data_IF_104249946849
#
_entry.id   IF_104249946849
#
_cell.length_a   1.000
_cell.length_b   1.000
_cell.length_c   1.000
_cell.angle_alpha   90.00
_cell.angle_beta   90.00
_cell.angle_gamma   90.00
#
_symmetry.space_group_name_H-M   'P 1'
#
loop_
_entity.id
_entity.type
_entity.pdbx_description
1 polymer ?
#
# COMPACT_ATOMS: atom_id res chain seq x y z
N UNK A 1 -17.06 -1.97 23.88
CA UNK A 1 -15.51 -1.91 23.79
C UNK A 1 -14.92 -0.81 22.51
N UNK A 2 -14.23 -0.32 22.81
CA UNK A 2 -13.97 0.69 21.70
C UNK A 2 -12.56 -0.46 20.67
N UNK A 3 -12.87 0.10 19.57
CA UNK A 3 -11.30 -0.66 19.17
C UNK A 3 -11.15 0.10 19.00
N UNK A 4 -9.41 -0.21 19.36
CA UNK A 4 -8.48 0.91 19.49
C UNK A 4 -7.34 0.84 18.46
N UNK A 5 -6.45 0.96 17.95
CA UNK A 5 -5.34 1.11 16.97
C UNK A 5 -4.18 0.18 17.19
N UNK A 6 -4.08 -0.41 17.94
CA UNK A 6 -3.06 -1.59 17.68
C UNK A 6 -3.89 -2.79 17.03
N UNK A 7 -5.76 -3.05 17.70
CA UNK A 7 -6.54 -3.90 17.15
C UNK A 7 -6.63 -4.17 15.98
N UNK A 8 -6.74 -2.68 15.33
CA UNK A 8 -6.55 -2.85 14.07
C UNK A 8 -5.37 -2.44 13.11
N UNK A 9 -4.29 -1.99 13.28
CA UNK A 9 -3.12 -2.79 13.42
C UNK A 9 -2.72 -4.38 13.05
N UNK A 10 -2.97 -5.02 13.88
CA UNK A 10 -3.30 -6.54 13.54
C UNK A 10 -4.04 -6.76 12.81
N UNK A 11 -5.34 -6.23 12.72
CA UNK A 11 -6.36 -7.00 11.77
C UNK A 11 -6.09 -7.06 10.53
N UNK A 12 -5.33 -5.77 10.26
CA UNK A 12 -4.52 -5.10 8.90
C UNK A 12 -2.97 -6.27 8.49
N UNK A 13 -2.69 -6.18 9.82
CA UNK A 13 -1.56 -7.08 9.28
C UNK A 13 -1.91 -9.08 9.30
N UNK A 14 -2.79 -9.48 9.85
CA UNK A 14 -3.15 -11.01 9.56
C UNK A 14 -3.79 -11.31 8.28
N UNK A 15 -4.90 -9.88 7.89
CA UNK A 15 -5.23 -9.80 6.58
C UNK A 15 -3.86 -9.85 5.44
N UNK A 16 -3.08 -8.89 5.46
CA UNK A 16 -2.42 -8.68 4.73
C UNK A 16 -1.48 -10.34 4.25
N UNK A 17 -0.77 -10.83 5.34
CA UNK A 17 -0.50 -12.18 5.50
C UNK A 17 -1.74 -13.43 5.14
N UNK A 18 -3.30 -12.84 5.45
CA UNK A 18 -3.23 -14.10 4.75
C UNK A 18 -3.31 -13.95 3.21
N UNK A 19 -3.67 -12.40 2.39
CA UNK A 19 -3.49 -12.48 1.12
C UNK A 19 -2.58 -12.69 0.28
N UNK A 20 -1.35 -12.72 1.24
CA UNK A 20 0.14 -13.21 0.44
C UNK A 20 0.45 -14.57 0.56
N UNK A 21 -0.45 -15.26 1.35
CA UNK A 21 -0.27 -16.87 1.78
C UNK A 21 -1.47 -17.20 0.74
N UNK A 22 -2.59 -16.37 0.29
CA UNK A 22 -3.14 -16.89 -0.73
C UNK A 22 -2.63 -16.74 -2.41
N UNK A 23 -2.48 -15.45 -2.71
CA UNK A 23 -1.66 -15.06 -3.84
C UNK A 23 -0.24 -16.12 -3.45
N UNK A 24 0.37 -16.68 -2.94
CA UNK A 24 1.45 -17.36 -3.01
C UNK A 24 1.16 -18.66 -3.52
N UNK A 25 -0.30 -19.20 -3.28
CA UNK A 25 -0.96 -20.61 -3.21
C UNK A 25 -1.53 -20.58 -4.83
N UNK A 26 -2.32 -19.44 -5.12
CA UNK A 26 -2.10 -19.19 -6.51
C UNK A 26 -1.35 -19.00 -7.77
N UNK A 27 -0.06 -18.94 -7.25
CA UNK A 27 1.59 -18.35 -7.54
C UNK A 27 1.71 -20.17 -7.88
N UNK A 28 1.58 -21.19 -7.57
CA UNK A 28 2.02 -22.65 -7.37
C UNK A 28 0.90 -22.65 -8.82
N UNK A 29 -0.44 -22.57 -9.23
CA UNK A 29 -1.43 -23.10 -9.60
C UNK A 29 -0.90 -22.55 -11.25
N UNK A 30 -0.89 -20.95 -11.41
CA UNK A 30 -0.96 -20.24 -12.57
C UNK A 30 1.10 -19.75 -12.60
N UNK A 31 1.44 -20.65 -12.62
CA UNK A 31 2.83 -20.37 -12.43
C UNK A 31 3.23 -19.29 -13.76
N UNK A 32 2.87 -19.71 -15.00
CA UNK A 32 2.79 -18.90 -16.17
C UNK A 32 2.75 -17.28 -16.03
N UNK A 33 2.23 -16.84 -14.97
CA UNK A 33 1.83 -14.91 -15.30
C UNK A 33 2.79 -14.45 -14.58
N UNK A 34 3.81 -13.74 -15.21
CA UNK A 34 4.57 -13.08 -14.65
C UNK A 34 4.06 -11.23 -13.46
N UNK A 35 2.57 -11.09 -13.54
CA UNK A 35 2.33 -10.11 -13.07
C UNK A 35 1.63 -10.75 -11.99
N UNK A 36 1.61 -12.09 -11.68
CA UNK A 36 0.67 -12.57 -10.07
C UNK A 36 2.27 -12.72 -9.55
N UNK A 37 3.23 -12.96 -10.19
CA UNK A 37 4.36 -12.79 -8.98
C UNK A 37 5.04 -11.49 -8.50
N UNK A 38 4.69 -10.75 -8.74
CA UNK A 38 4.93 -9.45 -8.76
C UNK A 38 4.06 -9.14 -7.61
N UNK A 39 2.91 -9.29 -8.02
CA UNK A 39 1.80 -8.80 -6.55
C UNK A 39 1.76 -9.76 -5.54
N UNK A 40 2.32 -10.95 -5.66
CA UNK A 40 2.71 -12.18 -4.47
C UNK A 40 4.02 -11.23 -3.92
N UNK A 41 4.78 -10.98 -4.63
CA UNK A 41 5.80 -10.45 -4.18
C UNK A 41 5.88 -8.83 -3.31
N UNK A 42 5.24 -8.24 -3.72
CA UNK A 42 4.35 -7.15 -3.28
C UNK A 42 3.98 -6.91 -1.93
N UNK A 43 2.87 -8.44 -1.92
CA UNK A 43 1.87 -8.68 -0.76
C UNK A 43 2.97 -8.63 0.37
N UNK A 44 3.92 -9.78 0.20
CA UNK A 44 4.72 -10.02 0.92
C UNK A 44 5.75 -8.95 1.54
N UNK A 45 6.19 -8.33 1.08
CA UNK A 45 6.80 -7.04 1.04
C UNK A 45 6.00 -5.85 2.14
N UNK A 46 4.59 -5.81 1.90
CA UNK A 46 3.70 -4.92 2.40
C UNK A 46 3.29 -5.51 4.26
N UNK A 47 3.49 -6.65 3.94
CA UNK A 47 3.56 -7.44 5.12
C UNK A 47 4.51 -7.62 6.04
N UNK A 48 5.85 -7.74 5.35
CA UNK A 48 7.00 -7.57 6.35
C UNK A 48 6.63 -6.02 6.94
N UNK A 49 6.57 -4.54 6.00
CA UNK A 49 6.58 -3.32 6.44
C UNK A 49 5.59 -3.26 7.73
N UNK A 50 4.27 -4.06 7.35
CA UNK A 50 3.82 -3.68 8.49
C UNK A 50 3.85 -4.84 10.00
N UNK A 51 4.42 -5.48 9.43
CA UNK A 51 6.09 -6.21 10.87
C UNK A 51 6.84 -5.07 11.39
N UNK A 52 7.23 -4.85 10.21
CA UNK A 52 8.28 -3.57 11.15
C UNK A 52 7.35 -2.04 12.03
N UNK A 53 6.19 -2.24 11.93
CA UNK A 53 5.42 -1.31 12.55
C UNK A 53 5.50 -1.99 14.12
N UNK A 54 4.53 -3.28 14.21
CA UNK A 54 4.91 -4.19 15.04
C UNK A 54 5.83 -4.11 16.05
N UNK A 55 7.33 -4.34 15.80
CA UNK A 55 8.32 -4.39 16.41
C UNK A 55 8.61 -3.17 17.10
N UNK A 56 8.47 -1.91 16.45
CA UNK A 56 8.37 -0.70 17.23
C UNK A 56 8.57 -0.84 18.59
N UNK A 57 7.68 -1.33 19.70
CA UNK A 57 7.88 -1.69 20.94
C UNK A 57 8.47 -2.50 21.18
N UNK A 58 9.55 -3.01 20.67
CA UNK A 58 10.49 -3.90 21.20
C UNK A 58 12.18 -3.47 20.52
N UNK A 59 12.19 -3.02 19.55
CA UNK A 59 13.13 -2.42 18.77
C UNK A 59 13.45 -1.06 18.48
N UNK A 60 14.61 -0.43 18.58
CA UNK A 60 14.74 0.86 18.09
C UNK A 60 13.90 1.92 17.05
N UNK A 61 13.24 2.34 17.55
CA UNK A 61 11.88 3.10 16.36
C UNK A 61 12.33 3.63 15.27
N UNK A 62 13.25 4.86 14.72
CA UNK A 62 14.58 5.21 13.79
C UNK A 62 14.54 4.35 12.94
N UNK A 63 15.48 3.06 12.71
CA UNK A 63 15.44 2.12 11.74
C UNK A 63 14.24 1.53 11.63
N UNK A 64 13.65 1.04 12.75
CA UNK A 64 12.14 0.34 11.97
C UNK A 64 11.08 1.50 11.22
N UNK A 65 11.28 2.80 11.26
CA UNK A 65 10.25 3.36 10.67
C UNK A 65 10.96 3.70 9.05
N UNK A 66 12.11 3.38 8.87
CA UNK A 66 12.92 4.02 7.55
C UNK A 66 13.32 2.57 7.03
N UNK A 67 13.30 1.58 7.53
CA UNK A 67 13.21 0.50 6.85
C UNK A 67 11.78 -0.41 6.76
N UNK A 68 10.66 0.11 7.52
CA UNK A 68 9.11 -0.40 7.37
C UNK A 68 9.09 0.50 6.08
N UNK A 69 8.97 1.74 6.00
CA UNK A 69 8.80 2.93 4.77
C UNK A 69 9.61 2.38 3.05
N UNK A 70 10.83 2.03 3.48
CA UNK A 70 11.68 1.34 2.25
C UNK A 70 10.85 0.37 1.54
N UNK A 71 10.56 -0.74 2.56
CA UNK A 71 9.92 -1.97 2.11
C UNK A 71 8.42 -1.69 1.53
N UNK A 72 7.40 -1.01 2.18
CA UNK A 72 6.18 -0.22 1.48
C UNK A 72 6.85 0.32 0.47
N UNK A 73 7.35 0.87 0.06
CA UNK A 73 7.55 1.75 -1.33
C UNK A 73 7.99 1.03 -2.10
N UNK A 74 8.59 -0.10 -1.81
CA UNK A 74 8.97 -1.48 -2.66
C UNK A 74 7.68 -2.13 -3.27
N UNK A 75 7.34 -2.15 -1.77
CA UNK A 75 5.99 -3.21 -2.10
C UNK A 75 5.35 -2.61 -3.21
N UNK A 76 4.93 -1.08 -3.09
CA UNK A 76 4.22 -0.40 -4.08
C UNK A 76 4.40 -0.07 -5.72
N UNK A 77 6.08 -0.13 -5.66
CA UNK A 77 6.57 -0.31 -6.65
C UNK A 77 6.24 -1.68 -7.54
N UNK A 78 6.20 -2.55 -6.62
CA UNK A 78 6.07 -3.96 -7.47
C UNK A 78 4.80 -3.96 -7.55
N UNK A 79 3.85 -4.02 -6.92
CA UNK A 79 2.60 -3.43 -7.61
C UNK A 79 2.21 -2.92 -8.27
N UNK A 80 2.91 -1.55 -8.99
CA UNK A 80 2.57 -1.09 -9.80
C UNK A 80 3.38 -1.65 -11.18
N UNK A 81 4.40 -2.25 -11.17
CA UNK A 81 5.00 -3.22 -12.26
C UNK A 81 4.35 -4.43 -12.26
N UNK A 82 3.39 -4.96 -11.71
CA UNK A 82 2.75 -5.92 -11.94
C UNK A 82 1.37 -5.69 -12.47
N UNK A 83 0.83 -4.40 -12.15
CA UNK A 83 -0.76 -3.85 -13.05
C UNK A 83 0.36 -4.08 -14.66
N UNK A 84 1.31 -2.68 -14.87
CA UNK A 84 1.84 -2.46 -15.86
C UNK A 84 2.31 -3.76 -16.48
N UNK A 85 1.98 -4.81 -15.70
CA UNK A 85 3.11 -6.32 -16.58
C UNK A 85 1.80 -6.38 -17.44
N UNK A 86 0.52 -6.99 -16.23
CA UNK A 86 -0.67 -7.33 -16.82
C UNK A 86 -0.97 -6.36 -17.80
N UNK A 87 -1.32 -5.25 -18.13
CA UNK A 87 -1.53 -4.63 -19.40
C UNK A 87 -0.67 -4.89 -20.54
N UNK A 88 0.67 -5.42 -20.26
CA UNK A 88 1.60 -5.70 -21.35
C UNK A 88 2.22 -4.20 -21.97
N UNK A 89 2.49 -3.12 -20.92
CA UNK A 89 2.79 -1.82 -21.30
C UNK A 89 4.16 -2.00 -20.26
N UNK A 90 5.03 -1.03 -21.18
CA UNK A 90 6.13 -0.87 -20.75
C UNK A 90 6.82 0.36 -19.80
N UNK A 91 6.87 0.11 -18.50
CA UNK A 91 7.11 1.26 -17.41
C UNK A 91 8.70 1.29 -17.65
N UNK A 92 9.01 2.55 -17.49
CA UNK A 92 10.16 2.93 -17.61
C UNK A 92 10.93 2.93 -15.93
N UNK A 93 12.13 1.97 -15.40
CA UNK A 93 12.07 1.91 -13.85
C UNK A 93 12.73 3.57 -13.18
N UNK A 94 12.87 4.43 -14.13
CA UNK A 94 13.48 5.54 -13.02
C UNK A 94 12.64 5.88 -12.75
N UNK A 95 11.16 6.37 -13.09
CA UNK A 95 10.00 7.02 -12.88
C UNK A 95 9.30 6.22 -11.37
N UNK A 96 9.09 5.02 -11.38
CA UNK A 96 8.33 4.46 -9.82
C UNK A 96 9.50 4.52 -8.70
N UNK A 97 11.32 4.45 -9.34
CA UNK A 97 12.27 4.38 -8.43
C UNK A 97 12.53 5.58 -8.22
N UNK A 98 12.32 6.73 -8.59
CA UNK A 98 12.03 8.20 -8.67
C UNK A 98 11.26 8.80 -7.70
N UNK A 99 9.82 8.28 -7.48
CA UNK A 99 8.78 8.83 -6.83
C UNK A 99 9.20 7.71 -5.56
N UNK A 100 9.49 6.70 -5.44
CA UNK A 100 10.12 5.77 -4.28
C UNK A 100 10.95 6.49 -3.33
N UNK A 101 11.99 6.95 -4.20
CA UNK A 101 13.29 7.37 -3.55
C UNK A 101 13.02 9.12 -2.71
N UNK A 102 12.18 9.56 -3.46
CA UNK A 102 11.65 11.03 -3.01
C UNK A 102 10.51 10.79 -1.29
N UNK A 103 10.14 9.38 -1.78
CA UNK A 103 9.37 8.78 -0.49
C UNK A 103 10.01 8.78 0.59
N UNK A 104 11.34 8.16 0.23
CA UNK A 104 11.70 7.64 1.43
C UNK A 104 12.78 8.39 1.81
N UNK A 105 13.40 9.65 0.88
CA UNK A 105 14.31 10.64 1.36
C UNK A 105 13.32 11.67 2.14
N UNK A 106 11.99 11.91 1.70
CA UNK A 106 11.02 12.64 2.46
C UNK A 106 10.99 12.07 4.18
N UNK A 107 11.05 10.21 4.24
CA UNK A 107 10.30 9.70 5.60
C UNK A 107 11.70 9.77 6.22
N UNK A 108 12.83 9.85 6.03
CA UNK A 108 14.13 9.71 6.62
C UNK A 108 14.46 11.17 7.41
N UNK A 109 13.85 12.22 6.61
CA UNK A 109 14.19 14.04 6.76
C UNK A 109 13.06 13.88 7.78
N UNK A 110 11.98 13.74 8.15
CA UNK A 110 10.90 13.76 9.16
C UNK A 110 10.82 12.79 10.05
N UNK A 111 11.91 11.79 10.14
CA UNK A 111 12.45 11.05 11.53
C UNK A 111 13.63 11.20 12.00
N UNK A 112 14.25 12.13 11.29
CA UNK A 112 16.11 11.88 12.29
C UNK A 112 16.04 13.38 12.32
N UNK A 113 16.15 14.07 11.29
CA UNK A 113 16.90 15.57 11.57
C UNK A 113 15.32 16.56 11.79
N UNK A 114 14.31 16.20 11.29
CA UNK A 114 12.85 17.21 11.24
C UNK A 114 12.07 16.31 12.23
N UNK A 115 12.14 15.43 13.17
CA UNK A 115 11.13 14.37 13.46
C UNK A 115 9.83 15.33 13.67
N UNK A 116 8.67 14.68 12.96
CA UNK A 116 7.65 15.34 12.57
C UNK A 116 6.49 14.42 11.73
N UNK A 117 5.60 13.47 12.84
CA UNK A 117 4.66 12.75 12.75
C UNK A 117 3.79 12.72 11.76
N UNK A 118 3.25 14.04 11.76
CA UNK A 118 2.22 14.16 11.42
C UNK A 118 2.45 14.52 9.44
N UNK A 119 3.72 14.66 9.21
CA UNK A 119 4.66 15.55 7.81
C UNK A 119 4.74 13.86 7.42
N UNK A 120 5.18 12.77 8.11
CA UNK A 120 5.47 11.82 7.93
C UNK A 120 4.44 11.08 7.08
N UNK A 121 2.86 11.17 8.09
CA UNK A 121 1.71 10.62 7.19
C UNK A 121 1.59 11.18 6.19
N UNK A 122 1.53 12.69 5.88
CA UNK A 122 1.20 13.28 4.86
C UNK A 122 1.96 13.35 3.85
N UNK A 123 3.34 13.16 4.08
CA UNK A 123 4.15 12.04 2.65
C UNK A 123 3.98 10.60 2.53
N UNK A 124 3.22 10.14 3.15
CA UNK A 124 2.74 8.38 2.72
C UNK A 124 2.24 8.79 2.36
N UNK A 125 0.78 9.30 2.36
CA UNK A 125 -0.87 9.49 1.72
C UNK A 125 -0.27 10.38 0.69
N UNK A 126 0.20 11.37 0.11
CA UNK A 126 0.86 11.59 -1.03
C UNK A 126 1.27 10.39 -1.67
N UNK A 127 2.51 10.08 -1.14
CA UNK A 127 3.27 8.87 -1.89
C UNK A 127 1.97 8.03 -2.75
N UNK A 128 1.22 7.27 -1.32
CA UNK A 128 -0.38 6.25 -1.82
C UNK A 128 -1.21 6.79 -3.08
N UNK A 129 -1.91 8.18 -3.06
CA UNK A 129 -2.17 8.91 -4.01
C UNK A 129 -1.76 8.95 -5.27
N UNK A 130 -0.43 8.97 -5.15
CA UNK A 130 0.40 9.07 -6.69
C UNK A 130 0.56 7.88 -7.34
N UNK A 131 0.89 6.57 -6.24
CA UNK A 131 0.66 5.47 -6.94
C UNK A 131 -0.07 4.60 -7.59
N UNK A 132 -1.26 4.60 -6.35
CA UNK A 132 -2.54 4.76 -6.64
C UNK A 132 -3.70 5.21 -7.92
N UNK A 133 -3.57 6.36 -8.03
CA UNK A 133 -4.02 7.10 -9.30
C UNK A 133 -2.86 7.16 -10.83
N UNK A 134 -1.93 6.27 -10.48
CA UNK A 134 -1.34 5.90 -11.39
C UNK A 134 -2.10 4.26 -11.90
N UNK A 135 -1.71 3.48 -10.62
CA UNK A 135 -2.72 2.05 -11.40
C UNK A 135 -3.72 2.28 -12.00
N UNK A 136 -4.89 3.47 -11.48
CA UNK A 136 -6.08 3.54 -11.87
C UNK A 136 -5.79 4.13 -13.06
N UNK A 137 -5.26 4.87 -13.47
CA UNK A 137 -5.03 5.66 -14.78
C UNK A 137 -4.14 4.36 -15.74
N UNK A 138 -3.37 3.48 -15.45
CA UNK A 138 -3.18 2.56 -16.56
C UNK A 138 -4.24 1.45 -16.34
N UNK A 139 -4.97 0.98 -15.63
CA UNK A 139 -6.02 0.30 -15.72
C UNK A 139 -7.49 1.04 -17.21
N UNK A 140 -7.62 2.11 -16.35
CA UNK A 140 -8.80 2.48 -16.89
C UNK A 140 -8.08 2.84 -19.02
N UNK A 141 -7.01 3.55 -19.14
CA UNK A 141 -6.58 4.18 -20.15
C UNK A 141 -6.29 2.80 -21.25
N UNK A 142 -5.46 1.29 -20.54
CA UNK A 142 -5.00 0.61 -21.42
C UNK A 142 -5.90 -0.82 -21.38
N UNK A 143 -6.70 -0.58 -20.66
CA UNK A 143 -7.82 -2.06 -20.78
C UNK A 143 -8.01 -2.36 -21.68
N UNK A 144 -8.22 -3.72 -22.25
CA UNK A 144 -8.09 -4.24 -23.33
C UNK A 144 -9.81 -4.70 -23.63
N UNK A 145 -10.51 -4.49 -24.61
CA UNK A 145 -11.61 -4.86 -24.84
C UNK A 145 -12.53 -5.88 -24.19
N UNK A 146 -12.02 -7.22 -24.00
CA UNK A 146 -12.60 -8.64 -23.78
C UNK A 146 -12.57 -7.83 -22.00
N UNK A 147 -11.84 -6.93 -20.97
CA UNK A 147 -10.83 -7.10 -19.70
C UNK A 147 -11.52 -5.86 -19.01
N UNK A 148 -12.69 -5.09 -19.91
CA UNK A 148 -12.69 -3.60 -19.50
C UNK A 148 -13.37 -3.65 -18.15
N UNK A 149 -14.22 -4.66 -17.93
CA UNK A 149 -15.27 -4.70 -16.85
C UNK A 149 -14.17 -4.97 -15.28
N UNK A 150 -13.38 -5.56 -15.77
CA UNK A 150 -12.60 -6.18 -14.54
C UNK A 150 -11.57 -4.87 -14.32
N UNK A 151 -10.86 -4.62 -15.34
CA UNK A 151 -9.89 -3.30 -15.43
C UNK A 151 -10.54 -2.39 -14.68
N UNK A 152 -11.68 -2.45 -14.71
CA UNK A 152 -12.82 -0.80 -14.10
C UNK A 152 -13.41 -1.02 -12.89
N UNK A 153 -13.03 -1.95 -12.46
CA UNK A 153 -13.30 -2.14 -11.23
C UNK A 153 -12.50 -2.39 -10.45
N UNK A 154 -11.13 -3.16 -11.03
CA UNK A 154 -9.99 -2.81 -10.13
C UNK A 154 -9.65 -1.51 -10.08
N UNK A 155 -9.78 -0.34 -11.11
CA UNK A 155 -9.01 0.91 -11.47
C UNK A 155 -10.35 1.50 -9.91
N UNK A 156 -11.30 1.39 -9.68
CA UNK A 156 -12.27 2.07 -9.37
C UNK A 156 -11.62 1.87 -7.61
N UNK A 157 -11.32 0.57 -7.58
CA UNK A 157 -10.51 0.25 -6.02
C UNK A 157 -9.51 1.07 -6.27
N UNK A 158 -8.79 0.84 -6.85
CA UNK A 158 -7.26 1.73 -6.68
C UNK A 158 -7.59 3.80 -6.60
N UNK A 159 -8.57 3.71 -7.13
CA UNK A 159 -8.84 5.09 -7.36
C UNK A 159 -9.90 5.73 -5.70
N UNK A 160 -10.69 4.24 -5.34
CA UNK A 160 -11.42 5.02 -3.94
C UNK A 160 -9.89 4.63 -2.90
N UNK A 161 -8.70 3.86 -3.04
CA UNK A 161 -7.63 3.84 -1.67
C UNK A 161 -7.06 5.42 -2.31
N UNK A 162 -6.71 5.74 -3.19
CA UNK A 162 -6.34 7.21 -3.54
C UNK A 162 -7.02 8.32 -3.40
N UNK A 163 -8.46 8.01 -3.30
CA UNK A 163 -9.68 9.29 -2.92
C UNK A 163 -9.37 8.99 -1.01
N UNK A 164 -9.01 7.63 -0.29
CA UNK A 164 -9.25 7.94 1.11
C UNK A 164 -7.89 8.34 1.90
N UNK A 165 -6.34 8.14 1.10
CA UNK A 165 -5.44 8.74 1.51
C UNK A 165 -5.32 10.39 1.12
N UNK A 166 -6.42 10.68 0.01
CA UNK A 166 -6.01 12.45 -0.37
C UNK A 166 -6.71 12.88 0.63
N UNK A 167 -8.08 12.23 1.65
CA UNK A 167 -8.82 12.35 2.83
C UNK A 167 -8.28 12.79 3.88
N UNK A 168 -7.07 11.52 3.94
CA UNK A 168 -6.57 11.56 4.94
C UNK A 168 -5.17 12.82 4.98
N UNK A 169 -4.97 13.55 3.82
CA UNK A 169 -4.01 14.62 4.08
C UNK A 169 -4.57 15.98 4.58
N UNK A 170 -5.95 15.75 5.20
CA UNK A 170 -6.90 16.95 5.65
C UNK A 170 -7.22 16.57 6.79
N UNK A 171 -6.93 15.29 7.37
CA UNK A 171 -7.50 14.73 8.77
C UNK A 171 -6.37 15.39 10.01
N UNK A 172 -6.45 15.70 10.88
CA UNK A 172 -6.04 16.06 12.41
C UNK A 172 -5.47 15.04 12.84
N UNK A 173 -3.98 15.26 13.43
CA UNK A 173 -2.60 14.04 13.83
C UNK A 173 -3.18 14.99 15.19
N UNK A 174 -3.34 13.54 16.24
CA UNK A 174 -3.83 13.64 17.73
C UNK A 174 -2.66 14.63 18.09
N UNK A 175 -2.68 15.92 18.70
CA UNK A 175 -1.40 16.59 19.65
C UNK A 175 -0.35 16.29 20.16
N UNK A 176 -1.34 14.92 21.05
CA UNK A 176 -0.87 13.82 22.06
C UNK A 176 0.01 12.90 21.45
N UNK A 177 0.29 12.57 20.27
CA UNK A 177 0.88 11.52 19.77
C UNK A 177 2.43 11.79 19.56
N UNK A 178 2.62 13.00 19.48
CA UNK A 178 4.22 13.06 19.43
C UNK A 178 4.48 12.37 18.40
N UNK A 179 5.61 11.47 18.25
CA UNK A 179 6.17 10.20 17.66
C UNK A 179 5.42 9.07 17.54
N UNK A 180 4.63 8.96 18.19
CA UNK A 180 3.96 7.34 18.11
C UNK A 180 2.95 7.12 17.15
N UNK A 181 2.70 6.49 16.21
CA UNK A 181 1.73 5.91 15.23
C UNK A 181 0.34 5.85 15.99
N UNK A 182 0.33 5.08 17.04
CA UNK A 182 -0.72 4.51 18.00
C UNK A 182 -1.26 5.36 18.35
N UNK A 183 -0.80 6.19 18.90
CA UNK A 183 -1.59 7.16 19.13
C UNK A 183 -2.21 8.43 18.24
N UNK A 184 -2.34 8.04 16.93
CA UNK A 184 -2.36 9.24 15.86
C UNK A 184 -3.76 9.77 16.15
N UNK A 185 -4.43 9.25 16.56
CA UNK A 185 -5.97 9.59 17.27
C UNK A 185 -7.20 8.86 16.34
N UNK A 186 -8.46 9.13 16.49
CA UNK A 186 -9.81 8.98 15.77
C UNK A 186 -9.60 9.04 14.05
N UNK A 187 -9.54 10.09 13.89
CA UNK A 187 -9.50 10.13 12.25
C UNK A 187 -8.57 9.35 11.55
N UNK A 188 -6.99 9.01 11.80
CA UNK A 188 -6.30 8.33 11.45
C UNK A 188 -6.90 6.96 11.58
N UNK A 189 -7.14 5.98 12.54
CA UNK A 189 -7.92 5.15 12.84
C UNK A 189 -8.72 5.16 11.71
N UNK A 190 -9.74 5.45 11.67
CA UNK A 190 -10.80 5.47 10.36
C UNK A 190 -9.87 5.13 9.17
N UNK A 191 -9.34 5.70 8.64
CA UNK A 191 -8.60 5.93 7.62
C UNK A 191 -7.96 4.28 7.55
N UNK A 192 -7.23 3.85 8.52
CA UNK A 192 -7.03 2.36 8.61
C UNK A 192 -8.06 1.41 8.07
N UNK A 193 -8.88 1.92 9.26
CA UNK A 193 -9.84 0.46 9.03
C UNK A 193 -10.31 0.36 7.61
N UNK A 194 -10.68 1.68 6.70
CA UNK A 194 -10.76 2.02 4.89
C UNK A 194 -9.82 1.37 4.55
N UNK A 195 -8.54 1.50 4.69
CA UNK A 195 -7.74 0.33 3.83
C UNK A 195 -7.84 -1.00 4.11
N UNK A 196 -8.12 -1.29 4.80
CA UNK A 196 -8.17 -3.24 5.70
C UNK A 196 -9.54 -3.14 4.08
N UNK A 197 -10.53 -2.76 4.42
CA UNK A 197 -11.31 -3.02 3.62
C UNK A 197 -11.36 -2.69 2.04
N UNK A 198 -10.13 -1.86 1.65
CA UNK A 198 -10.53 -1.66 0.59
C UNK A 198 -8.69 -2.64 -0.23
N UNK A 199 -7.91 -3.19 0.86
CA UNK A 199 -7.11 -4.10 0.60
C UNK A 199 -7.73 -5.48 0.28
N UNK A 200 -8.26 -5.60 1.11
CA UNK A 200 -9.60 -6.63 0.77
C UNK A 200 -10.39 -6.99 -0.34
N UNK A 201 -11.18 -5.70 -1.10
CA UNK A 201 -11.48 -5.58 -2.41
C UNK A 201 -10.55 -5.24 -3.56
N UNK A 202 -8.93 -5.12 -3.28
CA UNK A 202 -8.05 -5.11 -4.46
C UNK A 202 -7.72 -6.69 -4.23
N UNK A 203 -7.94 -7.34 -3.41
CA UNK A 203 -7.49 -8.66 -3.23
C UNK A 203 -8.37 -9.28 -4.33
N UNK A 204 -9.49 -9.01 -4.23
CA UNK A 204 -10.60 -9.79 -5.34
C UNK A 204 -10.50 -8.65 -6.27
N UNK A 205 -10.17 -7.84 -6.76
CA UNK A 205 -9.77 -7.20 -8.14
C UNK A 205 -8.80 -7.54 -8.59
N UNK A 206 -7.71 -7.61 -8.20
CA UNK A 206 -6.51 -8.67 -8.49
C UNK A 206 -6.85 -9.97 -8.96
N UNK A 207 -7.48 -10.72 -8.08
CA UNK A 207 -7.83 -12.28 -8.85
C UNK A 207 -8.48 -12.09 -9.95
N UNK A 208 -9.84 -11.19 -9.92
CA UNK A 208 -10.94 -11.22 -11.21
C UNK A 208 -9.99 -10.96 -12.51
N UNK A 209 -8.54 -9.67 -12.56
CA UNK A 209 -7.76 -9.79 -13.47
C UNK A 209 -7.39 -10.92 -13.96
N UNK A 210 -6.88 -11.89 -12.92
CA UNK A 210 -6.19 -13.38 -13.31
C UNK A 210 -7.22 -13.97 -14.25
N UNK A 211 -8.84 -14.11 -13.85
CA UNK A 211 -9.63 -15.16 -14.20
C UNK A 211 -10.61 -14.86 -15.55
N UNK A 212 -10.37 -13.64 -15.39
CA UNK A 212 -11.17 -12.51 -16.82
C UNK A 212 -9.97 -12.71 -17.74
N UNK A 213 -9.79 -13.28 -19.04
CA UNK A 213 -8.67 -13.57 -20.30
C UNK A 213 -9.66 -12.88 -21.90
#
# INVERSE_FOLDING_TARGET
MTLDFPTVAVLGYLLCLGIAVGFSLLLLVLRGQPALRLWTASLWLLALSLTSVALRAQLPVVPLVIFGNAVLALSAVLMLYGVARHLQRPLPAWQPAVLAGAYVAGIVAFVVPFPNLAIRLDIASLFAVLVNAWMAGLLVRHAPPQQRTSCRLAAAIFAAEALVYLVRLWLPVAPEAGQDIFRAGAPMFATYLAGIFLELARCFALVLLLVEK
#
